data_IF_935181630816
#
_entry.id   IF_935181630816
#
_cell.length_a   1.000
_cell.length_b   1.000
_cell.length_c   1.000
_cell.angle_alpha   90.00
_cell.angle_beta   90.00
_cell.angle_gamma   90.00
#
_symmetry.space_group_name_H-M   'P 1'
#
loop_
_entity.id
_entity.type
_entity.pdbx_description
1 polymer ?
#
# COMPACT_ATOMS: atom_id res chain seq x y z
N UNK A 1 13.85 -20.81 -42.26
CA UNK A 1 13.79 -19.04 -43.19
C UNK A 1 11.86 -19.64 -43.38
N UNK A 2 11.53 -20.77 -43.39
CA UNK A 2 10.38 -21.23 -43.65
C UNK A 2 9.23 -20.53 -42.56
N UNK A 3 9.61 -21.01 -41.13
CA UNK A 3 8.83 -19.87 -39.89
C UNK A 3 8.48 -18.92 -39.86
N UNK A 4 9.59 -17.93 -40.23
CA UNK A 4 9.45 -16.42 -40.37
C UNK A 4 8.86 -16.06 -41.19
N UNK A 5 8.37 -16.29 -42.28
CA UNK A 5 7.32 -16.35 -43.30
C UNK A 5 5.99 -16.56 -43.23
N UNK A 6 5.91 -18.15 -42.40
CA UNK A 6 4.80 -18.34 -42.08
C UNK A 6 4.31 -17.47 -41.02
N UNK A 7 5.24 -16.80 -40.20
CA UNK A 7 4.85 -15.87 -39.38
C UNK A 7 4.24 -14.67 -39.85
N UNK A 8 5.44 -13.94 -40.91
CA UNK A 8 5.08 -12.84 -41.40
C UNK A 8 3.58 -12.90 -42.30
N UNK A 9 3.42 -14.01 -42.70
CA UNK A 9 1.76 -13.95 -43.83
C UNK A 9 0.92 -13.87 -42.54
N UNK A 10 0.85 -14.75 -41.29
CA UNK A 10 0.05 -14.72 -40.13
C UNK A 10 -0.35 -13.23 -40.04
N UNK A 11 1.32 -12.08 -39.54
CA UNK A 11 0.88 -10.88 -39.27
C UNK A 11 0.30 -10.14 -40.14
N UNK A 12 0.52 -10.26 -41.15
CA UNK A 12 0.07 -9.05 -42.40
C UNK A 12 -1.15 -9.34 -43.32
N UNK A 13 -1.74 -11.44 -43.51
CA UNK A 13 -2.67 -10.99 -43.84
C UNK A 13 -3.74 -12.48 -43.04
N UNK A 14 -3.23 -12.43 -41.75
CA UNK A 14 -4.70 -13.36 -40.97
C UNK A 14 -4.20 -14.79 -41.46
N UNK A 15 -3.36 -15.12 -42.08
CA UNK A 15 -3.37 -16.93 -42.45
C UNK A 15 -2.72 -17.31 -41.02
N UNK A 16 -3.31 -18.94 -40.85
CA UNK A 16 -2.88 -19.06 -39.67
C UNK A 16 -1.78 -19.87 -39.67
N UNK A 17 -0.95 -20.07 -38.84
CA UNK A 17 0.46 -20.80 -38.76
C UNK A 17 0.07 -22.16 -38.73
N UNK A 18 1.43 -22.49 -39.81
CA UNK A 18 1.27 -24.08 -39.57
C UNK A 18 1.32 -25.04 -38.44
N UNK A 19 0.40 -26.19 -38.13
CA UNK A 19 0.89 -26.55 -36.90
C UNK A 19 2.23 -27.32 -36.99
N UNK A 20 2.84 -27.44 -37.72
CA UNK A 20 4.40 -27.99 -37.75
C UNK A 20 5.43 -26.94 -36.90
N UNK A 21 5.13 -25.61 -36.76
CA UNK A 21 5.53 -24.42 -36.25
C UNK A 21 4.86 -24.83 -34.70
N UNK A 22 3.66 -24.88 -34.00
CA UNK A 22 3.14 -24.74 -32.61
C UNK A 22 3.45 -25.53 -31.98
N UNK A 23 4.78 -26.46 -32.24
CA UNK A 23 5.55 -27.15 -30.98
C UNK A 23 6.32 -26.34 -30.24
N UNK A 24 5.41 -26.19 -28.89
CA UNK A 24 6.22 -25.62 -27.50
C UNK A 24 6.57 -26.64 -26.82
N UNK A 25 8.40 -26.87 -26.99
CA UNK A 25 9.13 -27.23 -25.90
C UNK A 25 8.53 -26.76 -24.98
N UNK A 26 7.64 -27.28 -23.54
CA UNK A 26 7.39 -26.83 -22.04
C UNK A 26 9.22 -27.12 -21.50
N UNK A 27 9.46 -25.47 -21.87
CA UNK A 27 10.57 -25.35 -20.28
C UNK A 27 9.95 -25.09 -19.53
N UNK A 28 10.33 -25.21 -18.11
CA UNK A 28 9.96 -25.06 -16.83
C UNK A 28 10.78 -23.70 -16.60
N UNK A 29 11.43 -22.97 -17.32
CA UNK A 29 11.96 -21.67 -16.62
C UNK A 29 10.23 -20.55 -16.79
N UNK A 30 10.34 -19.45 -16.05
CA UNK A 30 9.13 -18.04 -16.64
C UNK A 30 10.12 -17.22 -17.51
N UNK A 31 9.47 -17.82 -18.64
CA UNK A 31 10.10 -17.48 -19.85
C UNK A 31 8.86 -17.16 -20.76
N UNK A 32 8.78 -15.87 -21.14
CA UNK A 32 7.30 -15.84 -21.57
C UNK A 32 7.63 -15.77 -23.26
N UNK A 33 6.87 -17.47 -23.78
CA UNK A 33 7.49 -17.51 -25.15
C UNK A 33 5.91 -17.70 -25.75
N UNK A 34 6.27 -17.83 -27.13
CA UNK A 34 5.42 -17.39 -28.29
C UNK A 34 3.63 -18.00 -27.32
N UNK A 35 3.88 -19.22 -26.98
CA UNK A 35 1.86 -19.54 -26.35
C UNK A 35 1.53 -18.68 -25.41
N UNK A 36 2.72 -18.17 -24.51
CA UNK A 36 2.00 -17.31 -23.69
C UNK A 36 1.56 -15.47 -24.34
N UNK A 37 2.85 -15.06 -25.29
CA UNK A 37 1.82 -13.81 -26.34
C UNK A 37 0.83 -14.76 -27.41
N UNK A 38 0.50 -15.48 -27.60
CA UNK A 38 -0.05 -15.87 -28.54
C UNK A 38 -1.77 -15.48 -28.73
N UNK A 39 -1.99 -15.32 -27.49
CA UNK A 39 -3.36 -14.56 -27.20
C UNK A 39 -3.54 -12.91 -27.19
N UNK A 40 -2.35 -12.55 -27.54
CA UNK A 40 -2.07 -11.07 -27.76
C UNK A 40 -1.71 -10.42 -29.09
N UNK A 41 -1.55 -11.60 -29.51
CA UNK A 41 -1.26 -11.59 -31.23
C UNK A 41 -2.68 -10.88 -31.90
N UNK A 42 -2.63 -9.79 -32.64
CA UNK A 42 -4.21 -9.28 -32.82
C UNK A 42 -4.59 -9.82 -34.51
N UNK A 43 -5.81 -10.29 -34.17
CA UNK A 43 -6.71 -10.24 -35.31
C UNK A 43 -7.02 -8.18 -35.05
N UNK A 44 -6.49 -7.91 -36.22
CA UNK A 44 -6.45 -6.20 -36.97
C UNK A 44 -7.51 -5.65 -36.16
N UNK A 45 -8.16 -5.89 -34.97
CA UNK A 45 -9.13 -5.46 -34.18
C UNK A 45 -8.04 -4.72 -32.30
N UNK A 46 -7.77 -5.34 -32.01
CA UNK A 46 -6.76 -4.99 -30.60
C UNK A 46 -5.33 -4.33 -30.52
N UNK A 47 -5.62 -3.29 -30.91
CA UNK A 47 -4.50 -2.21 -30.23
C UNK A 47 -4.24 -2.04 -28.90
N UNK A 48 -5.11 -3.21 -28.30
CA UNK A 48 -5.24 -2.40 -26.73
C UNK A 48 -5.17 -4.62 -25.40
N UNK A 49 -4.08 -4.53 -24.69
CA UNK A 49 -3.36 -5.26 -24.29
C UNK A 49 -4.67 -5.16 -23.10
N UNK A 50 -5.25 -6.13 -22.51
CA UNK A 50 -6.35 -6.26 -21.52
C UNK A 50 -5.83 -6.21 -20.28
N UNK A 51 -5.01 -5.56 -19.43
CA UNK A 51 -5.05 -6.07 -17.63
C UNK A 51 -6.17 -5.64 -17.00
N UNK A 52 -5.64 -6.22 -15.95
CA UNK A 52 -6.19 -6.49 -14.84
C UNK A 52 -6.49 -4.79 -13.90
N UNK A 53 -7.52 -4.57 -13.45
CA UNK A 53 -8.01 -3.47 -13.06
C UNK A 53 -7.42 -3.74 -11.69
N UNK A 54 -6.49 -2.76 -10.98
CA UNK A 54 -5.84 -2.38 -9.91
C UNK A 54 -6.25 -1.27 -9.74
N UNK A 55 -6.18 -0.73 -8.32
CA UNK A 55 -6.01 0.26 -7.73
C UNK A 55 -4.65 0.53 -7.35
N UNK A 56 -3.64 1.77 -7.82
CA UNK A 56 -2.58 1.75 -7.20
C UNK A 56 -1.97 3.21 -6.97
N UNK A 57 -1.42 3.95 -6.06
CA UNK A 57 -1.02 5.02 -5.56
C UNK A 57 -2.07 5.81 -4.82
N UNK A 58 -3.12 5.22 -4.17
CA UNK A 58 -3.65 6.15 -3.71
C UNK A 58 -3.18 6.38 -1.58
N UNK A 59 -2.16 5.75 -1.77
CA UNK A 59 -1.46 6.03 -0.14
C UNK A 59 -0.59 6.81 -0.39
N UNK A 60 -0.01 6.98 -1.45
CA UNK A 60 1.51 7.08 -1.88
C UNK A 60 0.59 8.50 -1.66
N UNK A 61 -0.24 9.17 -2.66
CA UNK A 61 -0.44 10.43 -2.59
C UNK A 61 -0.85 11.29 -1.09
N UNK A 62 -0.68 10.39 -0.37
CA UNK A 62 -1.25 11.01 1.05
C UNK A 62 0.04 11.09 2.19
N UNK A 63 0.62 10.01 1.59
CA UNK A 63 2.13 9.56 2.93
C UNK A 63 2.72 11.08 2.62
N UNK A 64 3.55 11.86 3.13
CA UNK A 64 4.78 12.40 3.24
C UNK A 64 6.06 11.85 2.89
N UNK A 65 6.56 12.22 1.53
CA UNK A 65 7.56 11.69 0.66
C UNK A 65 8.66 12.88 0.82
N UNK A 66 9.91 12.00 1.17
CA UNK A 66 11.52 12.23 1.20
C UNK A 66 12.25 11.95 0.17
N UNK A 67 13.13 12.67 -0.11
CA UNK A 67 14.36 12.64 -1.02
C UNK A 67 15.87 12.33 -0.51
N UNK A 68 16.00 12.81 1.15
CA UNK A 68 17.33 12.49 1.75
C UNK A 68 18.21 11.25 0.89
N UNK A 69 19.43 11.71 1.13
CA UNK A 69 20.74 11.32 0.45
C UNK A 69 21.11 10.98 2.12
N UNK A 70 21.99 9.41 1.99
CA UNK A 70 22.27 9.03 3.06
C UNK A 70 21.35 8.67 4.32
N UNK A 71 22.13 7.45 5.35
CA UNK A 71 21.16 7.00 6.18
C UNK A 71 20.98 8.42 7.20
N UNK A 72 19.78 9.08 7.01
CA UNK A 72 19.05 10.15 7.78
C UNK A 72 18.73 9.78 9.26
N UNK A 73 19.37 10.82 9.99
CA UNK A 73 18.17 10.23 11.34
C UNK A 73 17.62 11.90 11.93
N UNK A 74 16.13 11.34 11.92
CA UNK A 74 15.59 12.89 12.34
C UNK A 74 15.19 12.63 13.85
N UNK A 75 15.94 13.75 14.43
CA UNK A 75 15.50 13.64 15.93
C UNK A 75 14.07 14.16 16.29
N UNK A 76 13.59 13.46 16.94
CA UNK A 76 12.12 13.62 17.62
C UNK A 76 12.20 14.24 19.00
N UNK A 77 11.35 15.56 18.69
CA UNK A 77 11.40 16.04 19.94
C UNK A 77 10.26 15.60 20.85
N UNK A 78 10.58 15.37 22.61
CA UNK A 78 9.70 14.84 23.58
C UNK A 78 9.44 15.97 24.45
N UNK A 79 9.54 17.17 24.00
CA UNK A 79 9.52 18.25 24.70
C UNK A 79 7.79 18.39 25.08
N UNK A 80 7.46 18.03 26.20
CA UNK A 80 6.22 18.26 26.28
C UNK A 80 6.10 20.01 27.44
N UNK A 81 6.33 20.78 27.04
CA UNK A 81 6.72 21.81 28.38
C UNK A 81 5.31 22.44 29.02
N UNK A 82 4.94 21.85 30.80
CA UNK A 82 3.44 22.44 31.05
C UNK A 82 3.39 23.50 31.62
N UNK A 83 2.21 24.46 30.89
CA UNK A 83 2.41 26.57 31.77
C UNK A 83 1.82 26.28 32.50
N UNK A 84 2.47 26.57 34.02
CA UNK A 84 1.94 26.84 35.21
C UNK A 84 1.69 28.19 35.27
N UNK A 85 0.28 28.87 35.94
CA UNK A 85 -0.43 30.27 36.48
C UNK A 85 0.38 30.10 37.64
N UNK A 86 1.50 31.25 37.64
CA UNK A 86 1.89 31.96 38.76
C UNK A 86 1.11 32.67 39.60
N UNK A 87 1.08 32.53 40.84
CA UNK A 87 0.27 33.37 41.39
C UNK A 87 1.02 34.62 42.00
N UNK A 88 1.64 34.98 41.41
CA UNK A 88 2.65 36.06 42.05
C UNK A 88 3.74 36.32 40.99
N UNK A 89 4.07 37.61 40.60
CA UNK A 89 5.46 38.07 39.61
C UNK A 89 6.77 37.72 40.65
N UNK A 90 6.86 37.40 41.90
CA UNK A 90 8.15 36.83 42.39
C UNK A 90 7.97 34.94 42.46
N UNK A 91 6.92 34.43 42.24
CA UNK A 91 7.25 32.95 41.90
C UNK A 91 7.64 32.63 40.56
N UNK A 92 8.84 32.03 40.56
CA UNK A 92 9.13 31.24 39.30
C UNK A 92 9.00 29.64 39.05
N UNK A 93 8.62 29.20 38.19
CA UNK A 93 8.30 27.72 37.63
C UNK A 93 9.59 27.06 37.57
N UNK A 94 10.18 25.74 37.84
CA UNK A 94 10.84 25.08 37.87
C UNK A 94 11.05 24.58 36.28
N UNK A 95 12.23 24.79 35.94
CA UNK A 95 13.09 24.37 34.87
C UNK A 95 12.55 22.93 34.19
N UNK A 96 11.78 23.05 33.03
CA UNK A 96 11.72 21.55 32.43
C UNK A 96 12.87 21.07 31.38
N UNK A 97 12.92 19.63 31.73
CA UNK A 97 14.65 19.17 30.71
C UNK A 97 13.95 19.37 29.58
N UNK A 98 14.34 19.48 28.48
CA UNK A 98 13.89 19.78 26.95
C UNK A 98 15.10 17.79 26.81
N UNK A 99 14.53 17.21 26.75
CA UNK A 99 15.23 15.99 25.96
C UNK A 99 14.66 15.38 24.76
N UNK A 100 15.11 15.39 23.87
CA UNK A 100 15.80 14.63 22.21
C UNK A 100 15.86 13.19 22.56
N UNK A 101 15.67 12.29 22.95
CA UNK A 101 16.14 11.04 22.73
C UNK A 101 15.83 9.94 21.50
N UNK A 102 14.25 10.40 21.22
CA UNK A 102 13.83 9.65 19.90
C UNK A 102 14.84 10.12 19.17
N UNK A 103 14.50 9.25 17.59
CA UNK A 103 14.85 9.42 16.58
C UNK A 103 14.76 8.43 15.46
N UNK A 104 14.31 8.70 14.54
CA UNK A 104 13.40 7.84 12.99
C UNK A 104 14.92 8.48 12.18
N UNK A 105 15.16 6.79 11.90
CA UNK A 105 16.33 6.16 11.20
C UNK A 105 16.10 5.75 10.08
N UNK A 106 16.65 6.16 8.91
CA UNK A 106 16.28 5.26 7.56
C UNK A 106 17.14 4.70 7.01
N UNK A 107 16.94 3.56 6.55
CA UNK A 107 17.63 2.43 6.34
C UNK A 107 17.10 2.25 4.80
N UNK A 108 18.28 2.30 3.83
CA UNK A 108 17.88 2.01 1.99
C UNK A 108 17.26 0.56 2.04
N UNK A 109 16.23 0.12 1.28
CA UNK A 109 16.00 -1.20 1.39
C UNK A 109 15.85 -0.99 -0.29
N UNK A 110 16.67 -1.90 -0.85
CA UNK A 110 16.35 -2.33 -2.85
C UNK A 110 15.16 -2.81 -3.14
N UNK A 111 14.08 -2.07 -4.20
CA UNK A 111 12.66 -2.75 -4.46
C UNK A 111 12.98 -3.17 -5.75
N UNK A 112 13.22 -4.87 -6.17
CA UNK A 112 13.34 -5.08 -7.71
C UNK A 112 12.11 -5.79 -7.83
N UNK A 113 11.70 -5.05 -9.20
CA UNK A 113 10.95 -5.64 -10.56
C UNK A 113 11.49 -6.52 -11.44
N UNK A 114 11.52 -7.58 -12.53
CA UNK A 114 11.84 -7.81 -13.06
C UNK A 114 10.97 -9.12 -13.81
N UNK A 115 11.04 -8.69 -14.98
CA UNK A 115 10.60 -9.57 -15.82
C UNK A 115 11.17 -10.21 -17.25
N UNK A 116 11.25 -11.35 -17.30
CA UNK A 116 12.13 -11.70 -18.61
C UNK A 116 10.96 -11.95 -19.74
N UNK A 117 11.23 -11.85 -21.21
CA UNK A 117 11.19 -12.06 -22.13
C UNK A 117 12.13 -13.17 -23.21
N UNK A 118 11.43 -13.89 -23.80
CA UNK A 118 12.49 -14.99 -24.68
C UNK A 118 12.09 -14.22 -26.28
N UNK A 119 13.64 -14.31 -26.39
CA UNK A 119 13.86 -13.92 -27.80
C UNK A 119 13.23 -13.94 -28.75
N UNK A 120 12.56 -15.30 -29.12
CA UNK A 120 11.60 -15.31 -29.77
C UNK A 120 10.47 -14.78 -29.79
N UNK A 121 9.83 -14.39 -28.30
CA UNK A 121 8.97 -13.82 -28.33
C UNK A 121 8.83 -11.91 -28.59
N UNK A 122 10.38 -11.48 -28.11
CA UNK A 122 10.41 -10.44 -28.61
C UNK A 122 10.65 -10.24 -30.15
N UNK A 123 10.78 -10.82 -30.33
CA UNK A 123 11.20 -10.50 -31.85
C UNK A 123 9.63 -10.62 -32.75
N UNK A 124 9.14 -10.99 -32.30
CA UNK A 124 7.83 -10.94 -33.10
C UNK A 124 6.84 -9.88 -32.09
N UNK A 125 7.16 -9.40 -30.98
CA UNK A 125 6.09 -8.43 -30.13
C UNK A 125 6.28 -7.20 -30.47
N UNK A 126 5.09 -6.52 -31.14
CA UNK A 126 4.44 -5.31 -31.04
C UNK A 126 5.16 -4.31 -29.82
N UNK A 127 5.95 -3.42 -30.16
CA UNK A 127 5.86 -2.26 -29.29
C UNK A 127 5.45 -1.62 -28.23
N UNK A 128 4.37 -1.80 -28.45
CA UNK A 128 2.98 -1.64 -27.47
C UNK A 128 3.39 -2.50 -26.45
N UNK A 129 3.67 -4.01 -27.04
CA UNK A 129 3.68 -5.07 -25.47
C UNK A 129 5.15 -4.34 -24.35
N UNK A 130 6.18 -3.78 -25.01
CA UNK A 130 7.16 -3.03 -24.27
C UNK A 130 6.65 -1.99 -23.60
N UNK A 131 5.67 -1.21 -24.05
CA UNK A 131 5.20 0.14 -23.10
C UNK A 131 4.23 -0.97 -22.21
N UNK A 132 3.32 -1.66 -22.16
CA UNK A 132 2.75 -2.70 -21.25
C UNK A 132 3.54 -3.47 -20.15
N UNK A 133 4.55 -3.84 -20.74
CA UNK A 133 5.53 -4.75 -20.03
C UNK A 133 6.40 -3.31 -18.79
N UNK A 134 6.83 -2.39 -19.27
CA UNK A 134 6.93 -0.86 -18.35
C UNK A 134 6.09 -0.41 -17.16
N UNK A 135 4.40 -0.54 -18.14
CA UNK A 135 3.64 0.11 -16.98
C UNK A 135 3.64 -1.06 -16.23
N UNK A 136 3.60 -2.52 -15.99
CA UNK A 136 2.58 -3.32 -15.11
C UNK A 136 4.44 -3.28 -14.36
N UNK A 137 5.80 -3.13 -14.57
CA UNK A 137 6.23 -3.25 -13.33
C UNK A 137 6.36 -2.09 -12.70
N UNK A 138 5.96 -0.79 -13.30
CA UNK A 138 5.94 0.21 -12.36
C UNK A 138 4.65 0.27 -11.10
N UNK A 139 3.34 -0.07 -11.65
CA UNK A 139 2.19 -0.73 -11.18
C UNK A 139 2.67 -1.73 -9.77
N UNK A 140 3.21 -2.72 -10.52
CA UNK A 140 3.68 -4.09 -9.43
C UNK A 140 4.59 -2.95 -8.00
N UNK A 141 5.52 -2.09 -8.32
CA UNK A 141 6.46 -1.73 -7.54
C UNK A 141 5.64 -0.39 -6.69
N UNK A 142 4.39 -0.07 -7.64
CA UNK A 142 3.92 1.19 -6.60
C UNK A 142 3.08 -0.07 -5.70
N UNK A 143 2.51 -1.05 -6.17
CA UNK A 143 1.25 -1.84 -5.30
C UNK A 143 2.65 -2.32 -3.94
N UNK A 144 3.66 -3.24 -4.22
CA UNK A 144 4.54 -3.09 -3.44
C UNK A 144 4.81 -2.36 -1.99
N UNK A 145 5.47 -0.97 -2.49
CA UNK A 145 5.64 0.07 -1.66
C UNK A 145 4.39 0.54 -0.69
N UNK A 146 2.79 0.65 -1.64
CA UNK A 146 1.90 0.50 -0.74
C UNK A 146 1.19 -0.60 0.38
N UNK A 147 1.89 -1.92 -0.22
CA UNK A 147 1.58 -3.10 1.05
C UNK A 147 2.23 -2.54 1.99
N UNK A 148 4.02 -2.64 1.61
CA UNK A 148 5.39 -2.00 3.06
C UNK A 148 4.25 -1.01 3.83
N UNK A 149 4.06 0.10 3.14
CA UNK A 149 3.16 0.97 3.97
C UNK A 149 2.24 0.79 4.97
N UNK A 150 1.73 -0.82 4.61
CA UNK A 150 0.60 -0.81 5.41
C UNK A 150 1.05 -2.36 6.28
N UNK A 151 1.95 -2.94 6.04
CA UNK A 151 2.26 -4.69 6.54
C UNK A 151 3.22 -4.71 6.67
N UNK A 152 4.67 -4.30 6.37
CA UNK A 152 5.78 -4.14 5.86
C UNK A 152 6.44 -4.62 7.74
N UNK A 153 7.23 -5.00 7.35
CA UNK A 153 8.06 -5.50 8.39
C UNK A 153 9.24 -5.00 9.55
N UNK A 154 9.79 -4.31 8.40
CA UNK A 154 10.63 -3.39 8.95
C UNK A 154 12.24 -3.30 8.88
N UNK A 155 12.27 -4.59 8.00
CA UNK A 155 13.24 -5.86 8.00
C UNK A 155 13.89 -5.77 6.46
N UNK A 156 14.44 -5.60 5.56
CA UNK A 156 14.90 -5.37 4.06
C UNK A 156 13.31 -4.66 3.08
N UNK A 157 12.58 -4.15 3.98
CA UNK A 157 11.24 -3.63 3.68
C UNK A 157 10.88 -2.15 4.81
N UNK A 158 9.95 -1.37 4.08
CA UNK A 158 9.54 -0.46 5.10
C UNK A 158 9.12 -1.03 6.35
N UNK A 159 8.76 -0.10 7.40
CA UNK A 159 7.77 -0.56 8.57
C UNK A 159 6.80 -0.16 8.03
N UNK A 160 5.60 -1.24 8.28
CA UNK A 160 4.40 -0.74 8.25
C UNK A 160 3.64 -0.42 9.01
N UNK A 161 2.41 0.17 9.01
CA UNK A 161 1.41 1.20 9.90
C UNK A 161 0.67 0.19 10.43
N UNK A 162 0.72 -0.89 10.55
CA UNK A 162 0.48 -2.37 11.35
C UNK A 162 1.52 -3.22 12.36
N UNK A 163 2.55 -2.56 12.25
CA UNK A 163 4.01 -3.33 12.55
C UNK A 163 4.42 -2.48 14.40
N UNK A 164 3.61 -1.39 14.52
CA UNK A 164 4.16 -0.92 16.01
C UNK A 164 3.03 -0.99 17.15
N UNK A 165 3.99 -1.13 18.21
CA UNK A 165 3.42 -1.58 19.44
C UNK A 165 2.68 -0.34 20.07
N UNK A 166 0.97 -0.35 20.26
CA UNK A 166 0.65 0.43 20.78
C UNK A 166 0.39 0.71 22.36
N UNK A 167 0.09 1.50 22.64
CA UNK A 167 -0.62 1.78 24.17
C UNK A 167 -1.80 0.82 24.07
N UNK A 168 -2.75 0.33 25.17
CA UNK A 168 -3.78 -0.31 24.73
C UNK A 168 -4.99 1.22 25.06
N UNK A 169 -4.95 2.22 25.78
CA UNK A 169 -5.75 3.68 24.85
C UNK A 169 -5.87 3.68 23.16
N UNK A 170 -5.27 2.85 22.15
CA UNK A 170 -4.56 3.67 21.27
C UNK A 170 -5.32 2.22 20.55
N UNK A 171 -5.66 1.24 20.74
CA UNK A 171 -6.29 -0.12 20.23
C UNK A 171 -7.47 -0.47 20.71
N UNK A 172 -8.57 -0.59 20.09
CA UNK A 172 -9.63 -0.35 20.30
C UNK A 172 -10.04 -1.55 19.73
N UNK A 173 -10.63 -2.77 20.49
CA UNK A 173 -11.45 -4.08 20.05
C UNK A 173 -12.74 -4.55 19.78
N UNK A 174 -12.96 -4.85 18.86
CA UNK A 174 -14.28 -5.08 18.36
C UNK A 174 -14.67 -6.84 18.30
N UNK A 175 -15.63 -7.39 19.00
CA UNK A 175 -16.44 -7.91 18.87
C UNK A 175 -17.27 -8.00 17.63
N UNK A 176 -18.26 -9.70 17.65
CA UNK A 176 -19.33 -9.48 16.63
C UNK A 176 -20.79 -8.81 16.99
N UNK A 177 -20.71 -8.31 18.23
CA UNK A 177 -21.55 -7.19 18.61
C UNK A 177 -21.30 -6.27 18.45
N UNK A 178 -20.23 -5.35 18.71
CA UNK A 178 -19.95 -4.37 18.87
C UNK A 178 -20.07 -3.59 17.04
N UNK A 179 -19.59 -4.83 16.21
CA UNK A 179 -18.66 -4.36 14.92
C UNK A 179 -19.82 -3.37 14.12
N UNK A 180 -21.06 -4.60 14.43
CA UNK A 180 -22.33 -3.43 14.07
C UNK A 180 -23.31 -2.77 14.77
N UNK A 181 -22.59 -1.95 15.31
CA UNK A 181 -23.20 -0.78 16.01
C UNK A 181 -22.86 0.19 16.58
N UNK A 182 -23.28 1.49 16.26
CA UNK A 182 -23.43 2.94 16.35
C UNK A 182 -21.89 3.54 17.58
N UNK A 183 -22.44 2.70 18.68
CA UNK A 183 -21.98 2.66 20.09
C UNK A 183 -20.09 1.95 19.91
N UNK A 184 -20.03 1.01 19.01
CA UNK A 184 -18.52 0.79 18.88
C UNK A 184 -18.34 1.62 17.99
N UNK A 185 -18.58 2.05 16.98
CA UNK A 185 -17.90 2.76 16.32
C UNK A 185 -17.33 4.17 17.30
N UNK A 186 -18.27 4.87 18.15
CA UNK A 186 -18.10 6.08 18.82
C UNK A 186 -16.74 5.59 19.43
N UNK A 187 -16.48 4.60 20.10
CA UNK A 187 -15.28 4.31 20.95
C UNK A 187 -14.15 4.68 19.67
N UNK A 188 -14.36 4.38 18.52
CA UNK A 188 -13.23 4.94 18.12
C UNK A 188 -12.98 6.09 17.52
N UNK A 189 -13.77 6.54 17.72
CA UNK A 189 -13.89 8.26 17.41
C UNK A 189 -13.67 8.90 18.55
N UNK A 190 -13.71 8.10 19.85
CA UNK A 190 -13.55 8.45 21.30
C UNK A 190 -11.82 8.44 21.28
N UNK A 191 -11.04 7.57 20.60
CA UNK A 191 -10.10 7.36 21.13
C UNK A 191 -8.90 8.32 20.23
N UNK A 192 -9.14 8.96 19.43
CA UNK A 192 -8.82 10.11 18.93
C UNK A 192 -8.33 10.97 19.57
N UNK A 193 -7.09 11.35 19.71
CA UNK A 193 -6.50 12.57 20.72
C UNK A 193 -7.45 14.56 19.61
N UNK A 194 -7.63 15.21 20.69
CA UNK A 194 -8.22 16.63 20.12
C UNK A 194 -7.62 16.94 18.85
N UNK A 195 -5.52 16.82 18.81
CA UNK A 195 -4.87 17.51 18.03
C UNK A 195 -5.10 16.72 16.76
N UNK A 196 -5.94 15.95 16.52
CA UNK A 196 -5.90 14.89 15.45
C UNK A 196 -7.03 14.80 14.79
N UNK A 197 -7.77 15.47 15.67
CA UNK A 197 -9.53 15.33 15.10
C UNK A 197 -9.77 15.59 13.90
N UNK A 198 -8.81 16.74 13.17
CA UNK A 198 -9.17 17.10 11.44
C UNK A 198 -8.67 16.40 10.60
N UNK A 199 -7.17 15.78 11.52
CA UNK A 199 -6.53 15.22 10.09
C UNK A 199 -6.57 13.45 9.52
N UNK A 200 -7.08 12.85 10.58
CA UNK A 200 -7.37 11.16 10.85
C UNK A 200 -8.00 11.04 9.66
N UNK A 201 -8.03 9.73 9.07
CA UNK A 201 -8.65 9.49 8.40
C UNK A 201 -9.06 8.10 8.59
N UNK A 202 -9.52 7.05 8.47
CA UNK A 202 -10.35 5.36 8.47
C UNK A 202 -9.53 4.76 7.29
N UNK A 203 -8.76 3.71 7.73
CA UNK A 203 -8.02 2.52 6.36
C UNK A 203 -8.82 1.48 6.85
N UNK A 204 -9.42 1.07 5.79
CA UNK A 204 -10.02 -0.70 6.32
C UNK A 204 -10.51 -0.96 4.91
N UNK A 205 -10.63 -2.15 4.64
CA UNK A 205 -10.75 -3.31 4.29
C UNK A 205 -12.80 -2.80 3.19
N UNK A 206 -12.87 -2.76 1.61
CA UNK A 206 -13.98 -2.55 1.23
C UNK A 206 -15.03 -3.79 2.04
N UNK A 207 -14.71 -4.76 2.22
CA UNK A 207 -16.00 -5.39 3.09
C UNK A 207 -16.36 -5.05 3.96
N UNK A 208 -15.67 -4.43 4.94
CA UNK A 208 -16.12 -3.95 6.35
C UNK A 208 -16.73 -2.93 6.21
N UNK A 209 -16.39 -1.96 5.10
CA UNK A 209 -16.82 -0.51 5.05
C UNK A 209 -18.47 -1.12 4.14
N UNK A 210 -18.66 -2.28 3.70
CA UNK A 210 -20.42 -2.21 2.94
C UNK A 210 -20.47 -3.20 3.91
N UNK A 211 -20.49 -3.99 4.58
CA UNK A 211 -21.04 -4.89 5.46
C UNK A 211 -21.48 -4.28 7.13
N UNK A 212 -20.37 -3.58 7.40
CA UNK A 212 -20.76 -2.64 8.98
C UNK A 212 -21.04 -1.51 8.93
N UNK A 213 -20.72 -0.79 7.64
CA UNK A 213 -21.09 0.47 8.29
C UNK A 213 -22.08 1.28 7.09
N UNK A 214 -21.68 0.95 5.75
CA UNK A 214 -22.75 1.21 4.34
C UNK A 214 -24.40 0.34 4.66
N UNK A 215 -23.98 -0.81 4.91
CA UNK A 215 -25.22 -1.97 5.06
C UNK A 215 -25.37 -2.12 6.74
N UNK A 216 -25.12 -0.77 7.88
CA UNK A 216 -25.78 -0.80 8.87
C UNK A 216 -27.42 -0.31 8.98
N UNK A 217 -28.12 -1.26 9.41
CA UNK A 217 -29.76 -1.49 9.80
C UNK A 217 -30.18 -0.90 11.40
N UNK A 218 -31.21 -0.65 11.66
CA UNK A 218 -31.64 -0.93 12.91
C UNK A 218 -32.45 -2.30 13.28
N UNK A 219 -33.35 -2.12 14.35
CA UNK A 219 -33.89 -3.25 14.40
C UNK A 219 -34.99 -3.26 13.59
N UNK A 220 -35.33 -2.57 12.97
CA UNK A 220 -36.65 -2.96 11.89
C UNK A 220 -35.88 -2.81 10.83
N UNK A 221 -35.23 -2.52 10.49
CA UNK A 221 -34.07 -3.26 9.25
C UNK A 221 -34.12 -1.90 8.44
N UNK A 222 -34.20 -0.57 8.96
CA UNK A 222 -34.09 0.70 8.39
C UNK A 222 -32.67 0.63 8.42
N UNK A 223 -32.08 1.34 7.10
CA UNK A 223 -30.98 2.15 6.97
C UNK A 223 -30.15 3.29 8.29
N UNK A 224 -29.06 3.00 9.24
CA UNK A 224 -28.80 3.68 10.10
C UNK A 224 -27.88 4.77 8.99
N UNK A 225 -27.44 4.60 8.67
CA UNK A 225 -26.62 5.39 7.46
C UNK A 225 -25.44 5.95 7.96
N UNK A 226 -24.89 5.48 9.25
CA UNK A 226 -23.46 5.68 9.87
C UNK A 226 -22.32 5.85 8.63
N UNK A 227 -22.28 5.09 7.54
CA UNK A 227 -21.25 5.52 6.34
C UNK A 227 -21.97 6.27 5.59
N UNK A 228 -22.01 7.42 5.25
CA UNK A 228 -22.17 7.91 4.00
C UNK A 228 -21.21 7.75 2.31
N UNK A 229 -21.44 7.88 1.69
CA UNK A 229 -20.81 8.64 0.53
C UNK A 229 -21.54 9.78 0.10
N UNK A 230 -20.70 11.05 -0.32
CA UNK A 230 -20.81 11.95 -0.78
C UNK A 230 -20.86 12.35 -1.56
N UNK A 231 -21.64 13.64 -2.63
CA UNK A 231 -21.24 13.55 -4.19
C UNK A 231 -20.30 13.45 -5.26
N UNK A 232 -19.17 13.68 -4.72
CA UNK A 232 -17.98 12.89 -4.88
C UNK A 232 -17.41 11.39 -5.21
N UNK A 233 -18.83 10.91 -4.34
CA UNK A 233 -18.29 9.66 -4.53
C UNK A 233 -17.48 9.06 -3.57
N UNK A 234 -16.66 9.92 -2.63
CA UNK A 234 -15.91 9.42 -1.03
C UNK A 234 -16.63 8.77 0.02
N UNK A 235 -16.13 8.18 0.37
CA UNK A 235 -16.81 7.30 1.81
C UNK A 235 -16.52 8.24 2.82
N UNK A 236 -17.11 8.33 4.08
CA UNK A 236 -17.24 9.11 5.18
C UNK A 236 -17.52 8.30 6.27
N UNK A 237 -17.11 8.51 7.34
CA UNK A 237 -17.70 7.93 8.72
C UNK A 237 -17.51 9.31 9.39
N UNK A 238 -18.64 9.33 10.41
CA UNK A 238 -18.55 10.87 11.34
C UNK A 238 -18.00 11.51 10.61
N UNK A 239 -17.98 12.74 9.46
CA UNK A 239 -17.24 13.32 8.99
C UNK A 239 -15.86 13.08 8.40
N UNK A 240 -15.74 11.64 8.91
CA UNK A 240 -13.94 11.47 8.01
C UNK A 240 -14.00 10.76 6.99
N UNK A 241 -12.62 10.57 5.84
CA UNK A 241 -12.64 10.25 4.80
C UNK A 241 -12.64 8.42 5.13
N UNK A 242 -12.81 7.63 4.41
CA UNK A 242 -12.85 6.00 4.87
C UNK A 242 -11.62 5.71 3.04
N UNK A 243 -10.53 5.63 3.75
CA UNK A 243 -9.69 4.89 2.28
C UNK A 243 -10.03 3.52 2.65
N UNK A 244 -10.42 2.90 1.59
CA UNK A 244 -10.09 1.61 1.98
C UNK A 244 -9.10 0.82 0.68
N UNK A 245 -8.70 -0.18 1.29
CA UNK A 245 -7.29 -1.04 0.87
C UNK A 245 -7.90 -2.25 0.60
N UNK A 246 -7.46 -3.26 0.07
CA UNK A 246 -7.48 -4.43 -0.19
C UNK A 246 -6.46 -5.43 0.76
N UNK A 247 -5.37 -4.47 1.33
CA UNK A 247 -4.09 -4.57 2.23
C UNK A 247 -4.19 -4.84 3.31
N UNK A 248 -5.82 -4.60 4.09
CA UNK A 248 -6.17 -4.78 5.75
C UNK A 248 -7.17 -6.20 5.21
N UNK A 249 -7.41 -7.35 6.02
CA UNK A 249 -8.27 -8.43 5.88
C UNK A 249 -9.62 -7.61 6.45
N UNK A 250 -10.43 -8.39 5.74
CA UNK A 250 -11.72 -7.78 6.13
C UNK A 250 -12.25 -8.47 7.62
N UNK A 251 -13.30 -8.05 8.21
CA UNK A 251 -13.37 -8.18 9.62
C UNK A 251 -14.00 -9.76 9.66
N UNK A 252 -14.74 -9.94 8.61
CA UNK A 252 -14.84 -11.52 8.99
C UNK A 252 -14.06 -12.41 8.47
N UNK A 253 -12.72 -11.76 7.05
CA UNK A 253 -11.97 -12.91 7.29
C UNK A 253 -11.07 -12.65 8.48
N UNK A 254 -10.91 -12.13 8.81
CA UNK A 254 -9.83 -11.51 10.43
C UNK A 254 -9.76 -12.41 11.32
N UNK A 255 -8.45 -12.68 12.01
CA UNK A 255 -8.56 -13.64 13.19
C UNK A 255 -8.64 -12.83 14.21
N UNK A 256 -8.62 -13.18 15.47
CA UNK A 256 -8.93 -13.08 16.64
C UNK A 256 -7.07 -11.95 17.05
N UNK A 257 -7.47 -11.00 17.14
CA UNK A 257 -5.97 -10.24 17.53
C UNK A 257 -5.61 -9.51 16.24
N UNK A 258 -5.77 -9.94 15.06
CA UNK A 258 -5.53 -8.92 13.67
C UNK A 258 -6.60 -7.49 13.78
N UNK A 259 -5.61 -6.72 13.03
CA UNK A 259 -5.92 -5.75 12.63
C UNK A 259 -6.96 -5.71 11.27
N UNK A 260 -8.20 -5.47 11.48
CA UNK A 260 -8.87 -5.22 10.16
C UNK A 260 -8.51 -3.80 9.72
N UNK A 261 -8.60 -2.76 10.34
CA UNK A 261 -9.12 -1.18 10.55
C UNK A 261 -7.74 -0.68 11.22
N UNK A 262 -7.86 0.04 11.22
CA UNK A 262 -6.99 1.65 11.64
C UNK A 262 -7.30 3.24 11.10
N UNK A 263 -7.71 3.97 12.09
CA UNK A 263 -7.05 5.45 12.44
C UNK A 263 -6.22 5.89 12.22
N UNK A 264 -5.67 6.86 11.34
CA UNK A 264 -4.19 7.23 11.17
C UNK A 264 -4.11 8.55 10.00
N UNK A 265 -3.54 9.15 10.78
CA UNK A 265 -2.76 10.82 9.72
C UNK A 265 -1.99 9.94 8.81
N UNK A 266 -1.86 9.97 7.60
CA UNK A 266 -1.39 9.79 6.37
C UNK A 266 0.23 10.18 6.33
N UNK A 267 -0.19 11.41 6.77
CA UNK A 267 0.89 12.22 6.41
C UNK A 267 2.50 12.29 7.23
N UNK A 268 1.84 11.68 8.76
CA UNK A 268 3.02 11.40 10.02
C UNK A 268 3.78 10.04 9.10
N UNK A 269 3.04 9.52 8.57
CA UNK A 269 4.21 8.19 7.66
C UNK A 269 5.08 9.11 6.68
N UNK A 270 6.15 8.50 7.06
CA UNK A 270 7.42 9.19 6.05
C UNK A 270 8.33 8.25 5.20
N UNK A 271 7.57 8.21 3.89
CA UNK A 271 8.41 7.45 3.16
C UNK A 271 9.72 8.12 2.62
N UNK A 272 11.06 7.93 2.19
CA UNK A 272 12.27 8.51 1.89
C UNK A 272 12.60 7.51 0.75
N UNK A 273 12.58 7.73 -0.57
CA UNK A 273 12.75 7.34 -1.72
C UNK A 273 14.37 8.19 -2.05
N UNK A 274 15.63 7.77 -2.35
CA UNK A 274 17.12 8.40 -2.87
C UNK A 274 16.83 8.03 -4.17
N UNK A 275 16.42 7.55 -4.86
CA UNK A 275 16.36 6.94 -6.18
C UNK A 275 15.11 6.97 -7.02
N UNK A 276 14.95 7.56 -7.72
CA UNK A 276 13.86 7.63 -8.59
C UNK A 276 13.68 6.04 -9.00
N UNK A 277 12.83 5.86 -9.72
CA UNK A 277 12.09 4.13 -10.41
C UNK A 277 14.01 4.18 -11.57
N UNK A 278 14.37 3.38 -11.08
CA UNK A 278 15.79 2.88 -12.45
C UNK A 278 14.83 1.91 -13.23
N UNK A 279 15.23 2.15 -14.84
CA UNK A 279 14.56 0.85 -15.45
C UNK A 279 15.58 0.48 -16.65
N UNK A 280 15.86 -0.45 -16.76
CA UNK A 280 17.07 -1.01 -17.61
C UNK A 280 16.44 -2.15 -18.50
N UNK A 281 16.38 -2.24 -19.50
CA UNK A 281 16.81 -3.57 -20.56
C UNK A 281 18.11 -3.99 -20.75
N UNK A 282 18.10 -5.47 -20.92
CA UNK A 282 19.31 -5.67 -21.17
C UNK A 282 19.06 -7.04 -21.76
N UNK A 283 20.05 -7.50 -22.13
CA UNK A 283 19.80 -9.02 -22.94
C UNK A 283 20.41 -9.89 -21.84
N UNK A 284 19.87 -11.02 -21.52
CA UNK A 284 21.09 -11.88 -20.70
C UNK A 284 21.48 -13.27 -21.94
N UNK A 285 22.66 -13.39 -22.63
CA UNK A 285 22.81 -14.12 -22.99
C UNK A 285 23.57 -15.69 -22.66
N UNK A 286 23.41 -15.61 -21.80
CA UNK A 286 23.07 -17.44 -20.90
C UNK A 286 21.69 -17.96 -21.01
N UNK A 287 20.90 -17.70 -20.88
CA UNK A 287 19.34 -17.47 -21.18
C UNK A 287 18.76 -17.03 -22.46
N UNK A 288 18.97 -16.36 -23.51
CA UNK A 288 18.69 -15.86 -24.49
C UNK A 288 17.33 -15.05 -24.05
N UNK A 289 17.35 -14.19 -23.64
CA UNK A 289 16.29 -13.41 -23.63
C UNK A 289 16.55 -12.05 -23.14
N UNK A 290 15.70 -11.50 -23.28
CA UNK A 290 15.24 -10.23 -22.80
C UNK A 290 14.75 -10.06 -21.37
N UNK A 291 15.76 -8.81 -20.71
CA UNK A 291 15.21 -8.62 -19.50
C UNK A 291 14.85 -7.45 -19.09
N UNK A 292 13.34 -7.45 -18.65
CA UNK A 292 13.04 -6.17 -18.10
C UNK A 292 13.45 -5.66 -16.50
N UNK A 293 14.02 -4.81 -16.18
CA UNK A 293 14.66 -5.07 -14.89
C UNK A 293 14.08 -3.30 -14.05
N UNK A 294 13.43 -3.21 -13.37
CA UNK A 294 12.79 -1.81 -12.15
C UNK A 294 13.53 -2.20 -11.07
N UNK A 295 13.97 -0.86 -10.92
CA UNK A 295 15.13 -0.98 -9.70
C UNK A 295 14.46 0.79 -8.45
N UNK A 296 14.42 0.70 -7.79
CA UNK A 296 14.19 1.68 -6.68
C UNK A 296 14.31 1.21 -5.29
N UNK A 297 15.06 2.48 -4.61
CA UNK A 297 15.63 2.59 -3.57
C UNK A 297 14.74 3.21 -2.30
N UNK A 298 13.87 2.91 -1.41
CA UNK A 298 13.12 3.12 -0.52
C UNK A 298 13.36 2.85 0.45
N UNK A 299 12.77 3.75 1.78
CA UNK A 299 12.66 3.10 3.18
C UNK A 299 11.47 3.80 3.78
N UNK A 300 10.62 3.81 4.44
CA UNK A 300 9.79 4.32 5.35
C UNK A 300 9.19 3.64 6.75
N UNK A 301 8.79 4.67 7.31
CA UNK A 301 7.74 4.27 8.52
C UNK A 301 7.05 5.68 9.21
N UNK A 302 6.29 5.34 10.46
CA UNK A 302 5.77 6.44 11.15
C UNK A 302 6.69 7.73 11.77
N UNK A 303 6.37 8.63 11.57
CA UNK A 303 6.62 9.95 12.40
C UNK A 303 6.88 9.16 14.07
N UNK A 304 7.83 8.09 13.87
CA UNK A 304 7.55 7.86 15.76
C UNK A 304 8.97 7.59 16.17
N UNK A 305 9.84 7.27 17.33
CA UNK A 305 10.16 6.23 17.99
C UNK A 305 10.26 6.05 19.30
N UNK A 306 10.88 4.99 19.93
CA UNK A 306 10.92 4.26 21.05
C UNK A 306 11.95 5.13 21.56
N UNK A 307 11.18 5.44 23.34
CA UNK A 307 12.50 5.72 23.94
C UNK A 307 11.56 4.88 25.59
N UNK A 308 12.37 4.52 26.29
CA UNK A 308 12.49 3.85 27.09
C UNK A 308 11.07 2.62 27.14
N UNK A 309 11.32 1.84 26.21
CA UNK A 309 9.59 0.69 25.62
C UNK A 309 8.74 1.79 25.86
N UNK A 310 8.27 3.14 25.38
CA UNK A 310 7.49 3.48 25.26
C UNK A 310 7.60 4.44 23.45
N UNK A 311 6.17 4.67 22.68
CA UNK A 311 6.52 4.59 21.84
C UNK A 311 5.96 6.47 21.54
N UNK A 312 7.24 7.14 21.12
CA UNK A 312 7.20 8.64 21.45
C UNK A 312 6.52 9.12 19.57
N UNK A 313 5.52 9.88 19.64
CA UNK A 313 5.28 10.19 18.23
C UNK A 313 3.69 9.12 17.82
N UNK A 314 3.21 9.00 17.05
CA UNK A 314 2.53 8.35 16.58
C UNK A 314 0.80 8.36 17.30
N UNK A 315 0.83 9.19 18.29
CA UNK A 315 -0.63 9.50 18.84
C UNK A 315 -1.69 9.39 18.05
N UNK A 316 -1.80 9.78 16.85
CA UNK A 316 -3.01 9.68 15.43
C UNK A 316 -2.73 8.10 15.41
N UNK A 317 -2.10 7.15 15.23
CA UNK A 317 -2.46 5.82 14.90
C UNK A 317 -3.35 5.00 15.84
N UNK A 318 -4.63 4.38 15.52
CA UNK A 318 -5.44 3.66 16.49
C UNK A 318 -5.81 2.43 16.06
N UNK A 319 -5.69 1.59 16.38
CA UNK A 319 -5.55 -0.18 16.00
C UNK A 319 -7.50 -0.23 15.88
N UNK A 320 -7.90 -0.82 14.96
CA UNK A 320 -9.24 -1.59 15.36
C UNK A 320 -9.02 -3.07 14.79
N UNK A 321 -8.93 -3.56 15.97
CA UNK A 321 -8.50 -5.48 16.21
C UNK A 321 -9.94 -6.06 15.95
N UNK A 322 -9.89 -7.42 15.88
CA UNK A 322 -10.81 -8.17 16.10
C UNK A 322 -10.45 -8.77 17.64
N UNK A 323 -11.67 -9.27 18.69
CA UNK A 323 -11.57 -9.78 19.54
C UNK A 323 -12.95 -10.63 19.21
N UNK A 324 -12.68 -12.12 20.18
CA UNK A 324 -13.64 -12.75 20.45
C UNK A 324 -14.84 -12.80 20.88
N UNK A 325 -15.63 -13.22 20.26
CA UNK A 325 -17.33 -12.56 21.25
C UNK A 325 -17.40 -13.93 22.25
N UNK A 326 -17.57 -13.04 23.54
CA UNK A 326 -17.96 -14.07 24.70
C UNK A 326 -19.08 -14.59 24.69
#
# INVERSE_FOLDING_TARGET
MEYRQAFRNYVVNGTPIPEQFRQTEQRSDALTVVGDVGAVIPTTIMNRVIEDLTVEGKLLDRITQTTFQGGVQIPLSDINPTATWLESENVVSDEQKAMMKASIKFTYHVLEAKVAIGLLSSTVTLGMFEATVVKQLKKAMIKAIETAVIAGTGSGQPKGLTKYTLPESQVIEFDDTQIGTVKGWARAEAAIPEAYEDSEIYLMNKQTWEMYLNGMVDTNGQKIGLGKINEKGQKILNGREVLTTDKLPGYDNAEVGDIFGALVNLEDYILNSNLAMYYKKYFNEDKNKWIHKALMIADGQMACGEVDSKLVGAKGLIYLKKKATI
#
